data_IF_033599648936
#
_entry.id   IF_033599648936
#
_cell.length_a   1.000
_cell.length_b   1.000
_cell.length_c   1.000
_cell.angle_alpha   90.00
_cell.angle_beta   90.00
_cell.angle_gamma   90.00
#
_symmetry.space_group_name_H-M   'P 1'
#
loop_
_entity.id
_entity.type
_entity.pdbx_description
1 polymer ?
#
# COMPACT_ATOMS: atom_id res chain seq x y z
N UNK A 1 -25.65 3.49 7.77
CA UNK A 1 -24.53 3.97 7.38
C UNK A 1 -24.70 3.19 6.17
N UNK A 2 -24.31 3.87 5.11
CA UNK A 2 -23.60 2.89 4.24
C UNK A 2 -22.58 1.94 4.61
N UNK A 3 -22.59 0.36 4.46
CA UNK A 3 -21.57 -0.32 5.18
C UNK A 3 -20.40 0.05 4.31
N UNK A 4 -19.50 0.89 4.41
CA UNK A 4 -18.19 1.04 3.47
C UNK A 4 -16.96 -0.56 3.49
N UNK A 5 -17.87 -1.34 3.05
CA UNK A 5 -17.54 -2.61 2.46
C UNK A 5 -15.68 -2.54 2.78
N UNK A 6 -14.71 -1.80 2.33
CA UNK A 6 -13.19 -0.94 2.82
C UNK A 6 -13.36 0.43 3.12
N UNK A 7 -12.16 0.41 4.59
CA UNK A 7 -12.20 1.57 4.97
C UNK A 7 -13.28 1.89 5.67
N UNK A 8 -13.59 0.69 6.78
CA UNK A 8 -14.71 1.56 7.83
C UNK A 8 -13.85 1.87 9.43
N UNK A 9 -13.07 1.32 9.27
CA UNK A 9 -11.72 2.42 10.22
C UNK A 9 -10.90 3.28 9.51
N UNK A 10 -10.57 4.48 10.28
CA UNK A 10 -9.94 5.37 10.06
C UNK A 10 -8.50 5.30 9.22
N UNK A 11 -8.12 3.78 9.65
CA UNK A 11 -6.67 2.97 9.38
C UNK A 11 -6.76 2.87 8.05
N UNK A 12 -8.00 1.62 7.81
CA UNK A 12 -7.84 1.19 6.26
C UNK A 12 -8.34 2.03 5.42
N UNK A 13 -9.19 3.43 5.82
CA UNK A 13 -9.48 4.60 4.75
C UNK A 13 -8.51 5.11 4.13
N UNK A 14 -7.80 5.06 4.99
CA UNK A 14 -6.24 5.88 4.29
C UNK A 14 -5.40 5.15 3.24
N UNK A 15 -5.79 3.68 3.23
CA UNK A 15 -5.52 2.51 2.13
C UNK A 15 -5.89 2.79 0.92
N UNK A 16 -7.79 3.01 1.06
CA UNK A 16 -8.88 3.58 0.02
C UNK A 16 -8.09 4.58 -0.81
N UNK A 17 -7.45 5.75 0.20
CA UNK A 17 -7.27 7.12 -0.74
C UNK A 17 -6.31 6.88 -1.50
N UNK A 18 -5.31 5.55 -1.42
CA UNK A 18 -4.44 5.37 -2.42
C UNK A 18 -4.96 5.07 -3.51
N UNK A 19 -6.03 3.93 -3.30
CA UNK A 19 -6.96 3.71 -5.00
C UNK A 19 -7.70 4.82 -5.51
N UNK A 20 -8.27 5.43 -4.56
CA UNK A 20 -9.16 6.73 -4.42
C UNK A 20 -8.78 8.44 -4.31
N UNK A 21 -7.64 8.47 -4.68
CA UNK A 21 -7.29 9.71 -4.21
C UNK A 21 -8.69 11.01 -3.85
N UNK A 22 -8.21 12.23 -3.10
CA UNK A 22 -9.54 13.11 -3.40
C UNK A 22 -9.35 14.10 -4.21
N UNK A 23 -8.15 14.47 -4.97
CA UNK A 23 -8.07 15.11 -6.24
C UNK A 23 -8.27 14.49 -7.38
N UNK A 24 -9.34 14.14 -7.88
CA UNK A 24 -9.56 13.21 -9.32
C UNK A 24 -10.15 14.28 -10.06
N UNK A 25 -9.64 14.72 -10.99
CA UNK A 25 -10.28 15.40 -12.18
C UNK A 25 -11.74 14.39 -13.28
N UNK A 26 -10.93 13.17 -12.95
CA UNK A 26 -12.17 11.96 -14.43
C UNK A 26 -12.37 10.92 -12.90
N UNK A 27 -13.27 10.40 -12.67
CA UNK A 27 -14.04 8.79 -12.21
C UNK A 27 -12.55 7.94 -12.75
N UNK A 28 -12.31 7.40 -11.98
CA UNK A 28 -11.25 6.42 -12.66
C UNK A 28 -12.01 4.96 -12.47
N UNK A 29 -12.34 4.55 -14.61
CA UNK A 29 -13.23 3.62 -14.57
C UNK A 29 -12.78 2.19 -14.10
N UNK A 30 -11.53 1.77 -13.46
CA UNK A 30 -10.86 0.41 -12.68
C UNK A 30 -11.73 0.58 -11.89
N UNK A 31 -12.07 1.31 -10.92
CA UNK A 31 -12.40 0.97 -9.39
C UNK A 31 -13.45 -0.07 -9.05
N UNK A 32 -14.79 0.25 -9.69
CA UNK A 32 -15.64 -0.77 -9.09
C UNK A 32 -15.49 -2.61 -9.75
N UNK A 33 -14.35 -2.77 -10.71
CA UNK A 33 -14.00 -3.89 -10.87
C UNK A 33 -12.87 -4.40 -9.96
N UNK A 34 -11.88 -3.38 -9.69
CA UNK A 34 -10.57 -3.59 -8.63
C UNK A 34 -11.75 -4.18 -7.65
N UNK A 35 -12.89 -3.02 -6.57
CA UNK A 35 -13.67 -3.76 -5.65
C UNK A 35 -14.09 -4.88 -5.96
N UNK A 36 -14.59 -5.32 -7.22
CA UNK A 36 -15.60 -6.53 -6.93
C UNK A 36 -14.33 -7.91 -6.83
N UNK A 37 -12.67 -7.52 -7.66
CA UNK A 37 -11.55 -8.62 -7.03
C UNK A 37 -11.31 -8.94 -6.21
N UNK A 38 -11.46 -7.79 -5.44
CA UNK A 38 -10.98 -7.82 -3.61
C UNK A 38 -11.83 -8.88 -2.93
N UNK A 39 -13.24 -7.95 -3.01
CA UNK A 39 -14.26 -8.39 -2.46
C UNK A 39 -14.46 -10.01 -3.00
N UNK A 40 -14.42 -10.74 -3.59
CA UNK A 40 -14.30 -11.75 -4.00
C UNK A 40 -13.12 -12.67 -3.37
N UNK A 41 -12.41 -12.54 -2.85
CA UNK A 41 -11.33 -13.24 -2.52
C UNK A 41 -10.63 -13.47 -3.93
N UNK A 42 -10.30 -12.39 -4.89
CA UNK A 42 -9.55 -12.48 -6.07
C UNK A 42 -7.83 -12.09 -5.73
N UNK A 43 -7.76 -12.15 -4.55
CA UNK A 43 -6.24 -11.19 -4.11
C UNK A 43 -5.40 -12.35 -3.10
N UNK A 44 -4.54 -12.75 -2.94
CA UNK A 44 -4.12 -13.77 -1.97
C UNK A 44 -2.88 -12.61 -1.87
N UNK A 45 -2.66 -12.50 -0.62
CA UNK A 45 -1.19 -11.04 -0.30
C UNK A 45 -0.48 -11.77 0.89
N UNK A 46 0.97 -12.06 0.61
CA UNK A 46 2.09 -12.25 1.20
C UNK A 46 2.48 -11.40 1.53
N UNK A 47 2.77 -10.43 2.87
CA UNK A 47 3.22 -9.98 3.55
C UNK A 47 5.10 -10.01 3.75
N UNK A 48 5.95 -9.16 3.49
CA UNK A 48 7.32 -9.27 3.82
C UNK A 48 7.96 -8.00 4.56
N UNK A 49 7.45 -7.64 5.55
CA UNK A 49 8.21 -6.41 6.21
C UNK A 49 7.41 -4.65 5.44
N UNK A 50 7.73 -4.35 4.23
CA UNK A 50 6.96 -3.08 3.53
C UNK A 50 6.68 -3.31 2.72
N UNK A 51 7.22 -4.62 2.27
CA UNK A 51 6.68 -5.63 0.77
C UNK A 51 5.09 -5.67 0.83
N UNK A 52 4.38 -5.78 0.35
CA UNK A 52 2.90 -6.87 -0.07
C UNK A 52 3.37 -7.23 -1.14
N UNK A 53 3.32 -8.77 -1.64
CA UNK A 53 3.45 -9.54 -2.82
C UNK A 53 2.10 -10.25 -3.22
N UNK A 54 1.41 -10.05 -4.06
CA UNK A 54 -0.05 -10.75 -4.46
C UNK A 54 -0.26 -11.22 -5.23
N UNK A 55 -0.80 -12.62 -5.35
CA UNK A 55 -0.99 -13.20 -6.48
C UNK A 55 -2.99 -13.04 -6.68
N UNK A 56 -2.88 -12.83 -7.98
CA UNK A 56 -4.21 -12.27 -8.42
C UNK A 56 -4.28 -13.62 -8.92
N UNK A 57 -6.00 -13.92 -8.93
CA UNK A 57 -6.60 -15.20 -9.93
C UNK A 57 -7.67 -14.33 -10.49
N UNK A 58 -8.23 -14.22 -11.92
CA UNK A 58 -9.13 -14.04 -12.73
C UNK A 58 -9.23 -15.04 -13.15
N UNK A 59 -9.95 -16.03 -13.87
CA UNK A 59 -10.90 -16.76 -15.53
C UNK A 59 -9.17 -16.51 -15.87
N UNK A 60 -8.95 -17.92 -15.63
CA UNK A 60 -7.63 -18.62 -15.83
C UNK A 60 -6.43 -17.71 -16.23
N UNK A 61 -6.50 -16.89 -15.89
CA UNK A 61 -4.88 -15.62 -15.61
C UNK A 61 -4.61 -15.37 -14.37
N UNK A 62 -3.66 -15.16 -14.16
CA UNK A 62 -2.74 -15.18 -13.20
C UNK A 62 -1.65 -14.02 -13.07
N UNK A 63 -1.88 -13.04 -12.17
CA UNK A 63 -1.00 -12.17 -12.47
C UNK A 63 -0.14 -11.64 -10.78
N UNK A 64 1.03 -11.38 -10.74
CA UNK A 64 1.32 -11.31 -9.76
C UNK A 64 1.45 -9.92 -9.61
N UNK A 65 1.34 -8.62 -8.95
CA UNK A 65 1.53 -7.64 -8.08
C UNK A 65 2.54 -7.19 -7.25
N UNK A 66 3.08 -6.31 -7.10
CA UNK A 66 4.24 -5.67 -6.00
C UNK A 66 4.13 -4.42 -5.74
N UNK A 67 3.44 -4.09 -4.22
CA UNK A 67 3.74 -2.99 -3.61
C UNK A 67 4.38 -2.87 -2.29
N UNK A 68 5.19 -1.40 -2.43
CA UNK A 68 6.58 -1.10 -1.78
C UNK A 68 5.70 -0.44 -0.85
N UNK A 69 5.95 0.05 0.49
CA UNK A 69 5.61 1.01 1.26
C UNK A 69 6.75 2.03 1.56
N UNK A 70 6.65 3.17 1.35
CA UNK A 70 7.85 3.76 2.02
C UNK A 70 8.42 3.66 4.23
N UNK A 71 9.17 3.59 4.49
CA UNK A 71 9.27 3.13 5.87
C UNK A 71 9.11 4.72 6.51
N UNK A 72 8.61 4.83 7.75
CA UNK A 72 8.98 5.51 8.57
C UNK A 72 9.78 6.62 8.87
N UNK A 73 10.00 7.85 8.94
CA UNK A 73 11.23 8.81 9.29
C UNK A 73 11.55 8.31 10.98
N UNK A 74 12.61 8.58 11.51
CA UNK A 74 12.54 8.35 12.65
C UNK A 74 11.82 9.18 14.05
N UNK A 75 11.67 10.41 12.62
CA UNK A 75 10.35 11.68 13.74
C UNK A 75 9.40 10.97 13.78
N UNK A 76 8.98 10.49 12.72
CA UNK A 76 7.51 10.52 12.60
C UNK A 76 7.44 9.14 13.83
N UNK A 77 7.85 8.63 13.62
CA UNK A 77 8.49 6.71 14.53
C UNK A 77 8.08 7.43 16.14
N UNK A 78 9.09 8.36 16.24
CA UNK A 78 8.90 8.99 17.97
C UNK A 78 7.81 9.79 17.86
N UNK A 79 7.53 10.54 17.15
CA UNK A 79 5.69 10.74 17.28
C UNK A 79 4.74 10.09 17.32
N UNK A 80 4.63 8.87 16.84
CA UNK A 80 3.57 8.08 16.86
C UNK A 80 3.49 7.27 18.19
N UNK A 81 5.06 7.16 18.77
CA UNK A 81 5.21 6.18 19.68
C UNK A 81 5.23 7.31 21.16
N UNK A 82 5.01 8.58 21.06
CA UNK A 82 4.54 9.60 22.32
C UNK A 82 2.77 9.65 22.64
N UNK A 83 2.28 9.21 20.78
CA UNK A 83 1.10 9.58 21.06
C UNK A 83 0.22 8.35 21.01
N UNK A 84 0.64 7.29 21.03
CA UNK A 84 0.27 5.99 20.87
C UNK A 84 1.17 4.98 21.42
N UNK A 85 1.21 5.06 23.25
CA UNK A 85 2.17 4.43 24.03
C UNK A 85 1.84 2.38 23.76
N UNK A 86 0.92 2.49 23.76
CA UNK A 86 0.43 1.48 23.43
C UNK A 86 0.06 0.79 21.88
N UNK A 87 1.03 0.21 20.61
CA UNK A 87 0.60 -0.32 19.37
C UNK A 87 0.34 -1.64 19.59
N UNK A 88 -0.18 -2.54 20.84
CA UNK A 88 -0.69 -3.97 20.31
C UNK A 88 -2.13 -3.64 19.85
N UNK A 89 -3.03 -2.59 20.25
CA UNK A 89 -4.49 -1.96 19.71
C UNK A 89 -4.52 -0.86 19.35
N UNK A 90 -4.98 -0.75 17.88
CA UNK A 90 -5.30 0.42 17.69
C UNK A 90 -6.45 1.03 17.25
N UNK A 91 -6.82 1.71 17.98
CA UNK A 91 -8.30 2.74 17.43
C UNK A 91 -8.13 4.16 16.51
N UNK A 92 -9.73 4.20 16.26
CA UNK A 92 -9.94 5.51 15.79
C UNK A 92 -9.21 6.46 16.37
N UNK A 93 -9.73 6.82 17.71
CA UNK A 93 -9.32 7.81 18.63
C UNK A 93 -7.79 7.68 18.48
N UNK A 94 -7.05 6.81 18.78
CA UNK A 94 -5.44 6.89 18.02
C UNK A 94 -4.92 7.60 17.31
N UNK A 95 -5.76 7.25 15.95
CA UNK A 95 -5.69 7.80 14.49
C UNK A 95 -5.98 9.19 14.48
N UNK A 96 -7.05 9.89 15.16
CA UNK A 96 -7.60 10.93 15.33
C UNK A 96 -6.10 11.91 16.50
N UNK A 97 -5.70 11.11 17.03
CA UNK A 97 -4.89 11.87 18.05
C UNK A 97 -3.57 12.02 17.16
N UNK A 98 -3.02 10.82 16.55
CA UNK A 98 -2.19 11.30 15.18
C UNK A 98 -2.11 12.78 14.56
N UNK A 99 -2.85 12.60 14.01
CA UNK A 99 -3.67 14.04 12.76
C UNK A 99 -3.90 14.87 13.46
N UNK A 100 -4.07 15.19 14.84
CA UNK A 100 -4.25 16.33 15.87
C UNK A 100 -2.65 16.80 16.16
N UNK A 101 -1.99 15.77 16.37
CA UNK A 101 -0.91 15.98 17.04
C UNK A 101 0.33 16.20 15.34
N UNK A 102 -0.47 16.74 14.69
CA UNK A 102 0.21 16.95 12.77
C UNK A 102 0.98 15.60 12.32
N UNK A 103 0.94 14.69 12.89
CA UNK A 103 1.43 13.50 12.11
C UNK A 103 0.26 12.53 11.51
N UNK A 104 0.48 12.48 10.21
CA UNK A 104 0.07 11.81 9.25
C UNK A 104 0.32 10.29 9.21
N UNK A 105 -0.75 9.14 9.75
CA UNK A 105 0.00 7.62 9.93
C UNK A 105 -0.61 7.36 8.21
N UNK A 106 -0.98 7.70 7.51
CA UNK A 106 -1.08 7.17 6.15
C UNK A 106 0.05 6.85 5.46
N UNK A 107 0.11 5.91 5.11
CA UNK A 107 1.01 5.33 4.30
C UNK A 107 1.71 6.26 2.94
N UNK A 108 2.85 6.24 2.57
CA UNK A 108 3.28 6.40 1.20
C UNK A 108 3.33 5.08 0.31
N UNK A 109 3.15 4.81 -0.84
CA UNK A 109 4.11 4.07 -1.61
C UNK A 109 5.26 4.42 -2.69
N UNK A 110 6.04 3.55 -2.64
CA UNK A 110 7.51 3.24 -2.95
C UNK A 110 7.71 2.75 -4.55
N UNK A 111 6.80 2.15 -4.36
CA UNK A 111 7.17 1.04 -5.89
C UNK A 111 5.57 0.49 -6.17
N UNK A 112 5.21 0.45 -7.18
CA UNK A 112 3.92 -1.14 -7.32
C UNK A 112 4.60 -0.93 -8.62
N UNK A 113 4.49 -2.50 -8.71
CA UNK A 113 4.73 -3.32 -10.11
C UNK A 113 3.57 -4.57 -10.52
N UNK A 114 3.27 -4.83 -11.50
CA UNK A 114 2.66 -6.05 -12.02
C UNK A 114 2.64 -6.49 -13.55
N UNK A 115 2.65 -8.04 -13.28
CA UNK A 115 2.90 -8.59 -14.36
C UNK A 115 2.30 -8.50 -15.37
N UNK A 116 0.86 -8.13 -15.77
CA UNK A 116 -0.41 -7.76 -16.27
C UNK A 116 0.39 -7.15 -17.78
N UNK A 117 -1.03 -7.36 -18.61
CA UNK A 117 -0.26 -7.24 -20.24
C UNK A 117 -0.62 -5.21 -19.60
N UNK A 118 -1.46 -4.79 -18.99
CA UNK A 118 -1.65 -2.83 -18.75
C UNK A 118 -0.44 -2.34 -18.98
N UNK A 119 0.73 -3.12 -17.97
CA UNK A 119 1.91 -2.59 -17.69
C UNK A 119 2.49 -1.18 -17.10
N UNK A 120 0.78 -1.10 -16.51
CA UNK A 120 1.54 0.26 -15.71
C UNK A 120 0.90 0.34 -13.34
N UNK A 121 1.79 1.37 -13.22
CA UNK A 121 1.55 1.17 -11.94
C UNK A 121 0.20 1.57 -11.49
N UNK A 122 -1.18 1.93 -12.11
CA UNK A 122 -2.06 2.15 -12.00
C UNK A 122 -2.92 1.27 -12.39
N UNK A 123 -2.50 -0.20 -13.20
CA UNK A 123 -4.07 -1.36 -12.93
C UNK A 123 -4.78 -2.14 -12.24
N UNK A 124 -5.77 -2.19 -12.86
CA UNK A 124 -7.05 -2.88 -12.27
C UNK A 124 -6.40 -3.71 -10.86
N UNK A 125 -5.31 -4.77 -10.98
CA UNK A 125 -5.06 -5.66 -9.77
C UNK A 125 -4.19 -4.51 -8.75
N UNK A 126 -3.42 -3.72 -9.29
CA UNK A 126 -2.80 -2.76 -8.03
C UNK A 126 -3.62 -2.49 -7.55
N UNK A 127 -4.59 -1.59 -8.08
CA UNK A 127 -5.57 -1.14 -7.67
C UNK A 127 -6.58 -2.28 -6.43
N UNK A 128 -6.83 -3.26 -6.96
CA UNK A 128 -7.38 -4.61 -6.61
C UNK A 128 -6.98 -4.65 -5.12
N UNK A 129 -5.16 -4.94 -4.86
CA UNK A 129 -4.41 -5.38 -3.98
C UNK A 129 -4.43 -4.17 -3.03
N UNK A 130 -4.55 -2.36 -3.77
CA UNK A 130 -4.90 -1.74 -2.19
C UNK A 130 -6.11 -1.83 -1.47
N UNK A 131 -7.08 -2.15 -2.22
CA UNK A 131 -8.61 -3.01 -1.33
C UNK A 131 -8.21 -3.79 -0.33
N UNK A 132 -7.69 -4.75 -1.04
CA UNK A 132 -7.53 -5.69 0.08
C UNK A 132 -5.97 -5.39 1.16
N UNK A 133 -5.04 -4.87 0.76
CA UNK A 133 -4.38 -4.41 2.13
C UNK A 133 -5.62 -3.58 3.23
N UNK A 134 -5.93 -2.65 2.49
CA UNK A 134 -7.20 -1.27 2.95
C UNK A 134 -7.87 -3.09 4.01
N UNK A 135 -8.87 -3.75 3.48
CA UNK A 135 -9.68 -4.70 4.45
C UNK A 135 -8.75 -5.38 5.58
N UNK A 136 -7.74 -5.96 5.20
CA UNK A 136 -6.51 -6.16 6.19
C UNK A 136 -6.26 -5.40 7.37
N UNK A 137 -6.04 -3.91 6.73
CA UNK A 137 -5.96 -3.16 8.06
C UNK A 137 -7.43 -2.86 8.72
N UNK A 138 -8.22 -2.84 8.00
CA UNK A 138 -9.61 -2.67 8.97
C UNK A 138 -10.08 -3.74 10.11
N UNK A 139 -8.76 -5.03 9.48
CA UNK A 139 -9.48 -6.32 10.75
C UNK A 139 -8.23 -5.89 11.48
N UNK A 140 -6.42 -5.46 11.31
CA UNK A 140 -5.71 -5.34 11.75
C UNK A 140 -5.35 -4.16 11.70
N UNK A 141 -5.31 -2.96 12.79
CA UNK A 141 -5.32 -1.50 12.08
C UNK A 141 -3.50 -1.73 12.26
N UNK A 142 -3.13 -2.19 13.57
CA UNK A 142 -1.40 -2.83 13.19
C UNK A 142 -0.79 -2.74 12.17
N UNK A 143 -0.94 -3.65 11.37
CA UNK A 143 -0.69 -3.89 9.83
C UNK A 143 -0.42 -2.39 9.31
N UNK A 144 -1.26 -1.19 9.31
CA UNK A 144 -0.63 0.29 8.70
C UNK A 144 0.68 0.55 9.11
N UNK A 145 1.16 0.29 10.25
CA UNK A 145 1.86 0.63 11.16
C UNK A 145 3.48 -0.06 11.00
N UNK A 146 3.04 -2.01 10.34
CA UNK A 146 3.75 -2.38 10.45
C UNK A 146 4.44 -2.44 8.62
N UNK A 147 3.44 -1.86 7.90
CA UNK A 147 3.72 -1.74 6.53
C UNK A 147 4.83 -0.73 6.22
N UNK A 148 4.70 0.13 7.05
CA UNK A 148 5.65 1.31 7.05
C UNK A 148 6.76 1.24 7.92
N UNK A 149 7.21 0.02 8.72
CA UNK A 149 8.59 -0.54 9.59
C UNK A 149 8.74 -0.18 10.65
N UNK A 150 7.13 0.84 11.33
CA UNK A 150 7.41 0.88 12.63
C UNK A 150 7.78 0.52 13.93
N UNK A 151 7.84 -0.69 13.84
CA UNK A 151 8.23 -1.80 14.77
C UNK A 151 9.38 -2.40 14.49
N UNK A 152 10.27 -1.89 13.69
CA UNK A 152 11.46 -2.69 12.92
C UNK A 152 12.17 -1.96 13.75
N UNK A 153 13.41 -2.97 14.73
CA UNK A 153 14.32 -2.67 15.90
C UNK A 153 15.40 -2.52 15.13
N UNK A 154 15.63 -2.17 13.76
CA UNK A 154 16.70 -2.24 13.19
C UNK A 154 17.26 -0.93 12.39
N UNK A 155 16.21 0.04 12.44
CA UNK A 155 16.20 1.40 11.58
C UNK A 155 16.58 2.45 12.15
N UNK A 156 18.59 2.40 11.49
CA UNK A 156 19.37 3.63 11.85
C UNK A 156 19.12 3.98 10.64
N UNK A 157 17.85 4.81 10.66
CA UNK A 157 17.82 5.56 8.80
C UNK A 157 17.50 6.84 8.82
N UNK A 158 18.65 7.81 9.42
CA UNK A 158 18.59 9.24 8.82
C UNK A 158 19.05 8.88 7.26
N UNK A 159 19.10 7.95 6.83
CA UNK A 159 18.71 7.49 5.41
C UNK A 159 18.12 8.08 4.28
N UNK A 160 18.12 9.07 3.51
CA UNK A 160 17.29 9.71 2.72
C UNK A 160 16.62 8.22 2.13
N UNK A 161 15.10 8.73 1.73
CA UNK A 161 14.05 7.69 1.36
C UNK A 161 14.91 6.76 0.18
N UNK A 162 15.18 5.39 1.11
CA UNK A 162 15.58 4.34 0.56
C UNK A 162 15.08 4.08 -0.82
N UNK A 163 16.16 3.86 -1.90
CA UNK A 163 15.78 3.64 -3.07
C UNK A 163 15.02 2.18 -3.06
N UNK A 164 13.82 1.84 -4.17
CA UNK A 164 12.96 0.91 -4.13
C UNK A 164 13.65 -0.18 -4.03
N UNK A 165 13.42 -1.33 -3.09
CA UNK A 165 14.30 -2.61 -3.21
C UNK A 165 14.22 -3.49 -4.70
N UNK A 166 12.92 -3.24 -4.96
CA UNK A 166 12.75 -3.80 -6.42
C UNK A 166 12.59 -3.13 -7.58
N UNK A 167 13.61 -2.95 -8.80
CA UNK A 167 13.10 -1.93 -9.69
C UNK A 167 11.76 -2.48 -10.53
N UNK A 168 10.91 -1.67 -10.59
CA UNK A 168 9.57 -1.86 -11.56
C UNK A 168 10.39 -2.43 -13.18
N UNK A 169 9.91 -3.80 -13.30
CA UNK A 169 9.97 -4.02 -14.58
C UNK A 169 9.83 -3.66 -16.07
N UNK A 170 8.80 -2.26 -15.84
CA UNK A 170 8.00 -1.27 -16.37
C UNK A 170 9.04 0.09 -16.55
N UNK A 171 9.91 -0.01 -15.85
CA UNK A 171 11.01 1.46 -15.50
C UNK A 171 12.17 0.95 -16.44
N UNK A 172 12.40 -0.08 -16.55
CA UNK A 172 13.67 -1.08 -17.43
C UNK A 172 13.29 -0.72 -18.71
N UNK A 173 14.18 0.11 -19.38
CA UNK A 173 14.70 0.57 -20.69
C UNK A 173 14.93 -0.39 -21.43
N UNK A 174 14.84 -1.73 -22.07
CA UNK A 174 15.37 -3.02 -22.59
C UNK A 174 16.90 -2.39 -23.79
N UNK A 175 16.46 -1.36 -24.09
CA UNK A 175 17.73 -0.82 -25.28
C UNK A 175 18.73 -0.20 -24.57
N UNK A 176 18.90 -0.12 -23.23
CA UNK A 176 19.94 0.81 -22.56
C UNK A 176 20.68 -0.96 -22.30
N UNK A 177 20.22 -1.84 -22.40
CA UNK A 177 20.63 -3.29 -21.87
C UNK A 177 21.06 -4.02 -23.22
N UNK A 178 20.33 -4.30 -23.81
CA UNK A 178 20.98 -4.62 -25.19
C UNK A 178 21.67 -4.09 -26.67
N UNK A 179 22.61 -3.99 -26.88
CA UNK A 179 22.78 -3.35 -27.79
C UNK A 179 22.83 -4.29 -29.27
N UNK A 180 21.49 -3.89 -30.12
CA UNK A 180 21.12 -4.66 -31.33
C UNK A 180 22.22 -5.04 -32.06
N UNK A 181 23.22 -5.80 -32.35
CA UNK A 181 24.99 -6.42 -33.08
C UNK A 181 23.68 -6.02 -34.73
N UNK A 182 24.58 -5.17 -35.00
CA UNK A 182 23.96 -4.79 -36.70
C UNK A 182 24.75 -5.89 -37.43
#
# INVERSE_FOLDING_TARGET
>A
MADNEFGYTAWGRDWVRLAEPIRQARPEPLLPRARSIARNHGVRTEIEARTVRAHLHRGGQASIAHVEVAPLTRGAVTAIARTIPDPRVLTDGMHRALLDAGHSPAPTLVSTDCSCPARTDRCVHVLAVLYAIAWQVDENPRLALELQGFFDTTADTDVPVAEARWTSLHSLDPSKFFTTAH
#
